data_IF_572777161021
#
_entry.id   IF_572777161021
#
_cell.length_a   1.000
_cell.length_b   1.000
_cell.length_c   1.000
_cell.angle_alpha   90.00
_cell.angle_beta   90.00
_cell.angle_gamma   90.00
#
_symmetry.space_group_name_H-M   'P 1'
#
loop_
_entity.id
_entity.type
_entity.pdbx_description
1 polymer ?
#
# COMPACT_ATOMS: atom_id res chain seq x y z
N UNK A 1 -22.54 38.57 -17.79
CA UNK A 1 -21.60 38.69 -16.82
C UNK A 1 -21.14 37.07 -16.30
N UNK A 2 -19.94 36.59 -16.51
CA UNK A 2 -19.59 35.35 -15.78
C UNK A 2 -17.99 35.15 -15.04
N UNK A 3 -18.14 34.79 -14.01
CA UNK A 3 -16.47 34.46 -13.47
C UNK A 3 -16.12 32.94 -13.45
N UNK A 4 -14.69 32.62 -14.07
CA UNK A 4 -14.56 31.05 -13.81
C UNK A 4 -13.26 31.55 -12.95
N UNK A 5 -12.72 30.12 -12.50
CA UNK A 5 -11.79 29.75 -11.58
C UNK A 5 -11.13 28.98 -12.33
N UNK A 6 -9.89 28.76 -12.42
CA UNK A 6 -9.22 27.55 -13.12
C UNK A 6 -7.90 27.16 -11.48
N UNK A 7 -7.70 25.89 -11.46
CA UNK A 7 -7.11 25.24 -10.40
C UNK A 7 -5.91 24.54 -11.40
N UNK A 8 -4.92 24.78 -10.80
CA UNK A 8 -3.67 24.05 -11.88
C UNK A 8 -2.68 23.27 -10.08
N UNK A 9 -2.53 21.84 -10.29
CA UNK A 9 -2.11 20.86 -9.54
C UNK A 9 -0.86 20.26 -9.95
N UNK A 10 0.50 20.11 -9.59
CA UNK A 10 1.39 19.15 -9.92
C UNK A 10 1.14 17.69 -10.15
N UNK A 11 1.29 17.22 -11.27
CA UNK A 11 1.19 15.90 -11.46
C UNK A 11 2.86 15.08 -11.09
N UNK A 12 2.42 14.40 -10.18
CA UNK A 12 3.31 13.40 -9.85
C UNK A 12 3.30 11.92 -10.58
N UNK A 13 4.41 11.73 -11.13
CA UNK A 13 4.27 10.19 -12.05
C UNK A 13 4.68 9.07 -11.58
N UNK A 14 3.74 8.23 -10.90
CA UNK A 14 4.25 6.74 -9.64
C UNK A 14 5.51 6.23 -11.30
N UNK A 15 5.19 5.72 -12.37
CA UNK A 15 5.76 4.85 -13.21
C UNK A 15 7.34 5.87 -13.58
N UNK A 16 8.01 7.15 -13.23
CA UNK A 16 9.22 7.22 -13.57
C UNK A 16 9.80 7.26 -11.85
N UNK A 17 9.01 6.45 -11.15
CA UNK A 17 9.98 6.67 -9.93
C UNK A 17 11.12 5.75 -9.77
N UNK A 18 11.88 5.76 -8.45
CA UNK A 18 13.28 4.64 -8.22
C UNK A 18 12.68 4.08 -7.44
N UNK A 19 12.69 2.77 -7.21
CA UNK A 19 12.19 1.66 -6.39
C UNK A 19 12.99 2.05 -5.57
N UNK A 20 14.32 2.03 -5.41
CA UNK A 20 15.81 2.25 -4.53
C UNK A 20 15.56 3.11 -3.91
N UNK A 21 15.24 4.70 -4.19
CA UNK A 21 14.62 6.19 -3.38
C UNK A 21 13.73 5.58 -3.16
N UNK A 22 12.74 5.19 -3.37
CA UNK A 22 11.37 5.39 -2.57
C UNK A 22 11.60 4.11 -1.38
N UNK A 23 12.60 3.27 -1.12
CA UNK A 23 13.09 2.29 -0.45
C UNK A 23 13.74 3.25 0.86
N UNK A 24 15.13 3.72 -0.02
CA UNK A 24 15.65 4.28 1.27
C UNK A 24 15.31 5.99 1.79
N UNK A 25 13.55 6.40 0.97
CA UNK A 25 12.94 7.65 1.91
C UNK A 25 11.99 7.30 2.89
N UNK A 26 12.81 8.05 4.21
CA UNK A 26 11.98 7.99 5.84
C UNK A 26 10.36 8.30 5.39
N UNK A 27 10.03 9.36 4.24
CA UNK A 27 8.81 9.38 4.22
C UNK A 27 7.61 7.98 3.84
N UNK A 28 6.45 8.29 5.32
CA UNK A 28 5.49 7.26 5.01
C UNK A 28 4.68 7.13 3.82
N UNK A 29 4.41 7.70 2.92
CA UNK A 29 4.26 8.20 1.82
C UNK A 29 4.72 7.58 0.58
N UNK A 30 6.33 7.21 0.71
CA UNK A 30 6.85 6.57 -0.21
C UNK A 30 6.63 5.39 0.02
N UNK A 31 6.52 4.78 0.82
CA UNK A 31 5.74 3.34 1.36
C UNK A 31 4.36 2.89 -0.15
N UNK A 32 3.72 4.05 0.47
CA UNK A 32 2.30 4.28 -0.80
C UNK A 32 3.09 3.81 -2.35
N UNK A 33 3.71 4.97 -2.34
CA UNK A 33 3.96 5.58 -3.73
C UNK A 33 4.67 4.20 -4.36
N UNK A 34 5.67 3.16 -3.35
CA UNK A 34 6.19 1.92 -4.12
C UNK A 34 5.42 1.34 -4.11
N UNK A 35 4.38 0.88 -3.14
CA UNK A 35 3.43 0.29 -3.20
C UNK A 35 2.66 0.00 -4.83
N UNK A 36 2.06 1.35 -5.04
CA UNK A 36 1.74 1.67 -6.51
C UNK A 36 2.57 1.30 -7.81
N UNK A 37 3.75 1.53 -7.34
CA UNK A 37 4.87 1.19 -8.48
C UNK A 37 4.91 -0.20 -8.69
N UNK A 38 5.01 -1.09 -7.94
CA UNK A 38 5.24 -2.22 -7.72
C UNK A 38 3.87 -2.85 -8.47
N UNK A 39 2.63 -2.76 -8.15
CA UNK A 39 1.25 -3.00 -8.56
C UNK A 39 1.54 -2.79 -9.44
N UNK A 40 1.78 -1.55 -10.47
CA UNK A 40 1.68 -1.24 -11.83
C UNK A 40 3.08 -2.35 -12.69
N UNK A 41 4.00 -2.29 -11.94
CA UNK A 41 5.03 -2.88 -12.61
C UNK A 41 4.59 -4.38 -12.73
N UNK A 42 4.00 -4.99 -11.66
CA UNK A 42 3.41 -6.03 -11.58
C UNK A 42 1.91 -7.00 -11.44
N UNK A 43 1.58 -5.87 -12.75
CA UNK A 43 0.09 -6.09 -13.24
C UNK A 43 -0.63 -7.37 -13.17
N UNK A 44 1.01 -8.59 -13.43
CA UNK A 44 0.21 -10.05 -13.77
C UNK A 44 0.64 -10.85 -12.88
N UNK A 45 0.92 -10.29 -11.52
CA UNK A 45 1.52 -11.12 -10.42
C UNK A 45 0.15 -12.23 -9.72
N UNK A 46 0.56 -13.39 -9.50
CA UNK A 46 -0.60 -14.27 -8.75
C UNK A 46 -0.74 -13.52 -7.45
N UNK A 47 -2.03 -14.59 -6.54
CA UNK A 47 -2.22 -13.66 -5.80
C UNK A 47 -1.09 -13.93 -4.31
N UNK A 48 -0.30 -15.28 -4.36
CA UNK A 48 0.87 -14.79 -3.89
C UNK A 48 2.05 -14.53 -3.80
N UNK A 49 2.36 -13.51 -5.33
CA UNK A 49 3.34 -12.18 -5.23
C UNK A 49 2.96 -11.15 -4.67
N UNK A 50 1.63 -10.56 -4.88
CA UNK A 50 1.06 -10.14 -4.42
C UNK A 50 1.03 -10.09 -2.63
N UNK A 51 0.85 -10.93 -1.93
CA UNK A 51 0.88 -11.32 -0.58
C UNK A 51 2.47 -11.11 -0.30
N UNK A 52 3.24 -11.34 -1.11
CA UNK A 52 4.75 -11.01 -0.74
C UNK A 52 5.08 -9.77 -1.10
N UNK A 53 4.82 -8.55 -1.59
CA UNK A 53 4.90 -7.19 -1.97
C UNK A 53 4.05 -6.45 -0.68
N UNK A 54 2.51 -7.49 -0.59
CA UNK A 54 2.27 -6.62 1.11
C UNK A 54 3.00 -7.25 1.97
N UNK A 55 3.50 -8.11 1.94
CA UNK A 55 4.80 -8.01 3.33
C UNK A 55 5.29 -7.36 3.37
N UNK A 56 6.47 -7.28 2.19
CA UNK A 56 7.43 -6.76 2.24
C UNK A 56 7.34 -5.07 2.66
N UNK A 57 6.05 -4.30 2.07
CA UNK A 57 5.30 -3.26 2.31
C UNK A 57 5.25 -2.72 3.80
N UNK A 58 4.91 -4.16 4.40
CA UNK A 58 4.63 -3.92 5.83
C UNK A 58 5.91 -3.69 6.54
N UNK A 59 7.13 -4.61 6.05
CA UNK A 59 8.08 -4.63 7.11
C UNK A 59 9.15 -2.98 6.71
N UNK A 60 8.72 -2.32 5.37
CA UNK A 60 9.10 -1.30 5.24
C UNK A 60 8.65 -0.46 6.38
N UNK A 61 7.39 -0.37 6.47
CA UNK A 61 6.65 0.50 7.88
C UNK A 61 6.73 0.00 9.39
N UNK A 62 7.40 -1.15 9.52
CA UNK A 62 7.98 -1.08 10.64
C UNK A 62 8.97 -0.85 10.93
N UNK A 63 10.10 -1.18 9.72
CA UNK A 63 11.94 -0.33 9.71
C UNK A 63 11.64 1.33 9.83
N UNK A 64 11.05 1.95 9.33
CA UNK A 64 10.54 3.38 9.62
C UNK A 64 10.39 3.60 10.89
N UNK A 65 9.58 3.10 12.11
CA UNK A 65 8.95 3.03 13.32
C UNK A 65 8.04 4.07 12.95
N UNK A 66 6.90 3.88 11.98
CA UNK A 66 5.88 4.24 11.92
C UNK A 66 4.84 4.11 12.69
N UNK A 67 4.22 5.17 13.54
CA UNK A 67 3.24 4.86 14.54
C UNK A 67 2.04 3.58 14.08
N UNK A 68 1.35 3.14 14.85
CA UNK A 68 0.28 2.26 14.73
C UNK A 68 -0.55 2.18 13.88
N UNK A 69 -1.08 3.56 14.38
CA UNK A 69 -2.01 4.25 13.54
C UNK A 69 -1.92 4.75 12.05
N UNK A 70 -0.49 4.92 12.10
CA UNK A 70 -0.33 5.29 9.98
C UNK A 70 -0.34 4.38 9.73
N UNK A 71 0.29 3.37 10.36
CA UNK A 71 0.63 1.58 9.72
C UNK A 71 -0.61 0.90 9.11
N UNK A 72 -1.98 1.29 9.69
CA UNK A 72 -2.77 0.88 10.20
C UNK A 72 -3.72 1.72 8.71
N UNK A 73 -3.81 3.43 8.75
CA UNK A 73 -4.20 3.91 7.48
C UNK A 73 -3.66 3.73 6.31
N UNK A 74 -2.33 3.18 6.10
CA UNK A 74 -1.71 2.54 5.22
C UNK A 74 -2.27 1.24 4.29
N UNK A 75 -1.95 0.37 5.44
CA UNK A 75 -2.36 -0.90 5.14
C UNK A 75 -4.04 -0.91 4.51
N UNK A 76 -4.87 0.21 5.55
CA UNK A 76 -6.54 0.09 4.50
C UNK A 76 -6.57 0.37 3.42
N UNK A 77 -5.07 1.34 3.43
CA UNK A 77 -5.10 2.11 1.76
C UNK A 77 -4.92 0.86 0.71
N UNK A 78 -4.05 0.02 0.84
CA UNK A 78 -3.47 -1.06 0.41
C UNK A 78 -4.97 -2.31 0.28
N UNK A 79 -5.30 -2.30 1.26
CA UNK A 79 -5.91 -3.70 1.36
C UNK A 79 -7.60 -2.97 0.08
N UNK A 80 -7.21 -1.96 -0.40
CA UNK A 80 -8.44 -1.50 -1.09
C UNK A 80 -7.81 -1.14 -2.14
N UNK A 81 -6.51 -0.55 -2.41
CA UNK A 81 -6.25 -0.64 -3.57
C UNK A 81 -5.80 -1.71 -4.50
N UNK A 82 -5.56 -3.03 -4.07
CA UNK A 82 -5.01 -3.93 -4.52
C UNK A 82 -5.56 -5.32 -4.31
N UNK A 83 -6.72 -5.26 -4.97
CA UNK A 83 -8.11 -6.32 -4.40
C UNK A 83 -7.55 -7.76 -4.86
N UNK A 84 -7.21 -8.65 -4.16
CA UNK A 84 -6.85 -9.96 -4.77
C UNK A 84 -7.85 -10.91 -5.53
N UNK A 85 -7.74 -11.47 -6.48
CA UNK A 85 -8.42 -12.21 -7.48
C UNK A 85 -9.25 -13.54 -6.87
N UNK A 86 -8.54 -14.12 -5.59
CA UNK A 86 -9.17 -15.01 -5.25
C UNK A 86 -9.32 -14.65 -3.61
N UNK A 87 -10.62 -14.55 -3.45
CA UNK A 87 -11.42 -14.45 -2.10
C UNK A 87 -10.22 -15.41 -0.60
N UNK A 88 -9.84 -16.59 -1.18
CA UNK A 88 -9.24 -17.48 -0.31
C UNK A 88 -8.13 -17.06 0.41
N UNK A 89 -7.51 -16.10 -0.52
CA UNK A 89 -5.87 -16.22 -0.61
C UNK A 89 -6.25 -14.50 0.22
N UNK A 90 -7.26 -13.78 0.23
CA UNK A 90 -6.86 -12.77 0.82
C UNK A 90 -7.63 -13.07 2.33
N UNK A 91 -8.55 -14.05 3.05
CA UNK A 91 -8.65 -14.70 4.21
C UNK A 91 -7.62 -15.02 4.74
N UNK A 92 -6.75 -15.93 3.93
CA UNK A 92 -5.42 -16.43 4.29
C UNK A 92 -4.27 -15.08 5.35
N UNK A 93 -4.13 -14.18 4.15
CA UNK A 93 -3.12 -13.23 4.25
C UNK A 93 -3.79 -12.07 5.15
N UNK A 94 -5.27 -11.65 5.87
CA UNK A 94 -6.08 -11.44 7.10
C UNK A 94 -5.59 -12.02 8.30
N UNK A 95 -5.60 -13.60 8.24
CA UNK A 95 -5.50 -13.91 9.15
C UNK A 95 -3.67 -14.00 10.04
N UNK A 96 -2.71 -14.47 8.86
CA UNK A 96 -1.60 -13.86 9.26
C UNK A 96 -0.73 -12.49 9.46
N UNK A 97 -1.41 -11.74 9.03
CA UNK A 97 -1.62 -10.64 9.57
C UNK A 97 -2.19 -10.12 11.03
N UNK A 98 -2.87 -10.64 11.08
CA UNK A 98 -3.94 -10.87 12.60
C UNK A 98 -2.59 -11.04 13.96
N UNK A 99 -2.45 -12.49 13.51
CA UNK A 99 -1.27 -13.28 14.17
C UNK A 99 -0.28 -12.56 14.68
N UNK A 100 0.82 -11.80 13.36
CA UNK A 100 1.77 -11.56 13.68
C UNK A 100 1.48 -10.05 14.68
N UNK A 101 0.41 -9.37 14.29
CA UNK A 101 0.40 -7.91 14.65
C UNK A 101 -0.23 -7.66 15.69
N UNK A 102 -1.07 -8.79 16.71
CA UNK A 102 -2.20 -8.87 17.81
C UNK A 102 -3.17 -7.83 17.37
N UNK A 103 -3.99 -7.87 16.34
CA UNK A 103 -4.86 -7.55 16.09
C UNK A 103 -6.26 -7.74 16.28
N UNK A 104 -7.17 -7.37 17.08
CA UNK A 104 -8.60 -8.00 17.81
C UNK A 104 -9.76 -7.42 16.55
N UNK A 105 -9.47 -6.40 15.54
CA UNK A 105 -10.37 -6.18 14.91
C UNK A 105 -10.45 -6.71 13.31
N UNK A 106 -11.38 -7.83 13.06
CA UNK A 106 -11.72 -8.05 11.53
C UNK A 106 -12.79 -6.74 10.76
N UNK A 107 -11.90 -6.39 9.66
CA UNK A 107 -12.41 -5.80 8.53
C UNK A 107 -13.85 -6.32 8.51
N UNK A 108 -14.74 -5.18 8.94
CA UNK A 108 -15.87 -5.86 8.14
C UNK A 108 -16.39 -4.64 6.94
N UNK A 109 -15.91 -5.88 5.48
CA UNK A 109 -16.43 -5.66 4.42
C UNK A 109 -17.46 -4.30 3.82
#
# INVERSE_FOLDING_TARGET
MGTSLTYRFNSYKILDQDEAVLRADSNPFAVVVLTALLAILHRSVTDEQLKEIKHDLYEEMIKRDMSKDTRQGIYDFLARYVSFKNQETFIIFEEEVKTKLGRNTTMCL
#
